data_IF_357646237046
#
_entry.id   IF_357646237046
#
_cell.length_a   1.000
_cell.length_b   1.000
_cell.length_c   1.000
_cell.angle_alpha   90.00
_cell.angle_beta   90.00
_cell.angle_gamma   90.00
#
_symmetry.space_group_name_H-M   'P 1'
#
loop_
_entity.id
_entity.type
_entity.pdbx_description
1 polymer ?
#
# COMPACT_ATOMS: atom_id res chain seq x y z
N UNK A 1 -4.87 -21.20 4.43
CA UNK A 1 -3.23 -20.16 4.36
C UNK A 1 -2.23 -19.90 5.39
N UNK A 2 -1.12 -20.56 5.14
CA UNK A 2 -0.23 -20.66 6.19
C UNK A 2 0.10 -19.49 7.25
N UNK A 3 0.34 -19.17 7.67
CA UNK A 3 0.89 -17.75 8.83
C UNK A 3 2.42 -18.01 9.28
N UNK A 4 3.30 -17.77 8.62
CA UNK A 4 4.68 -17.34 9.08
C UNK A 4 4.96 -16.58 10.51
N UNK A 5 5.35 -17.10 11.33
CA UNK A 5 5.61 -17.30 12.58
C UNK A 5 7.26 -16.16 13.02
N UNK A 6 6.85 -15.29 13.45
CA UNK A 6 8.45 -14.70 13.91
C UNK A 6 8.84 -13.90 12.89
N UNK A 7 9.66 -13.29 14.14
CA UNK A 7 10.29 -12.04 13.34
C UNK A 7 11.42 -12.35 11.97
N UNK A 8 12.24 -12.84 12.38
CA UNK A 8 13.48 -14.10 11.39
C UNK A 8 12.85 -14.42 10.29
N UNK A 9 11.81 -15.46 10.64
CA UNK A 9 11.02 -15.79 9.17
C UNK A 9 10.49 -14.51 8.68
N UNK A 10 9.54 -14.27 8.95
CA UNK A 10 9.01 -13.24 8.01
C UNK A 10 9.87 -12.83 6.96
N UNK A 11 11.11 -12.11 7.89
CA UNK A 11 12.25 -10.97 7.27
C UNK A 11 12.74 -11.64 6.00
N UNK A 12 13.04 -13.36 6.52
CA UNK A 12 13.63 -14.38 5.47
C UNK A 12 12.28 -13.93 4.24
N UNK A 13 11.20 -14.44 4.22
CA UNK A 13 9.85 -14.21 3.33
C UNK A 13 9.81 -12.50 2.69
N UNK A 14 10.16 -11.79 3.21
CA UNK A 14 9.95 -10.63 3.02
C UNK A 14 10.92 -10.18 1.88
N UNK A 15 12.46 -10.58 1.92
CA UNK A 15 13.38 -10.45 0.94
C UNK A 15 14.09 -11.44 0.15
N UNK A 16 13.31 -12.91 0.23
CA UNK A 16 13.50 -13.77 -0.91
C UNK A 16 12.88 -13.80 -2.10
N UNK A 17 13.48 -13.06 -3.25
CA UNK A 17 12.89 -12.85 -4.67
C UNK A 17 11.57 -14.45 -4.96
N UNK A 18 11.64 -15.54 -4.55
CA UNK A 18 10.86 -16.78 -4.36
C UNK A 18 9.52 -16.69 -4.40
N UNK A 19 9.15 -15.43 -2.86
CA UNK A 19 8.08 -15.51 -2.24
C UNK A 19 7.74 -13.88 -3.21
N UNK A 20 6.89 -13.90 -4.25
CA UNK A 20 6.13 -12.89 -4.94
C UNK A 20 4.59 -12.38 -3.96
N UNK A 21 4.00 -11.64 -4.77
CA UNK A 21 3.07 -10.99 -4.31
C UNK A 21 2.09 -11.56 -5.41
N UNK A 22 1.10 -12.90 -4.64
CA UNK A 22 -0.34 -13.24 -5.47
C UNK A 22 -0.46 -12.23 -6.86
N UNK A 23 -0.55 -12.98 -7.73
CA UNK A 23 -0.98 -12.71 -9.10
C UNK A 23 -2.50 -12.20 -9.19
N UNK A 24 -2.41 -10.91 -9.81
CA UNK A 24 -4.28 -10.57 -10.48
C UNK A 24 -4.32 -10.46 -11.70
N UNK A 25 -5.27 -10.82 -11.97
CA UNK A 25 -5.82 -11.22 -13.67
C UNK A 25 -5.88 -9.74 -14.39
N UNK A 26 -5.11 -9.88 -15.50
CA UNK A 26 -5.39 -8.29 -16.30
C UNK A 26 -6.79 -8.15 -16.33
N UNK A 27 -6.87 -6.73 -16.73
CA UNK A 27 -7.73 -5.67 -16.45
C UNK A 27 -7.92 -4.64 -17.38
N UNK A 28 -9.06 -4.25 -18.01
CA UNK A 28 -8.70 -2.97 -18.78
C UNK A 28 -9.50 -1.62 -18.25
N UNK A 29 -10.15 -1.91 -17.16
CA UNK A 29 -11.31 -0.72 -16.39
C UNK A 29 -11.36 -1.38 -14.97
N UNK A 30 -12.33 -0.38 -14.39
CA UNK A 30 -12.42 -0.52 -12.95
C UNK A 30 -11.17 -0.71 -11.81
N UNK A 31 -11.62 -1.36 -10.85
CA UNK A 31 -10.76 -1.80 -9.52
C UNK A 31 -9.46 -2.71 -9.95
N UNK A 32 -10.25 -3.50 -10.91
CA UNK A 32 -9.38 -4.89 -11.60
C UNK A 32 -8.38 -4.19 -12.23
N UNK A 33 -8.58 -3.30 -13.04
CA UNK A 33 -7.70 -2.42 -13.93
C UNK A 33 -6.40 -2.17 -13.02
N UNK A 34 -6.74 -1.14 -11.68
CA UNK A 34 -5.79 -0.40 -11.16
C UNK A 34 -5.19 -1.55 -10.23
N UNK A 35 -5.82 -2.36 -9.91
CA UNK A 35 -4.60 -3.91 -9.09
C UNK A 35 -3.62 -4.38 -10.31
N UNK A 36 -4.17 -4.51 -11.18
CA UNK A 36 -3.31 -4.98 -12.99
C UNK A 36 -2.14 -4.26 -13.23
N UNK A 37 -2.35 -2.65 -12.98
CA UNK A 37 -1.59 -1.57 -13.18
C UNK A 37 -0.55 -1.02 -12.65
N UNK A 38 -0.81 -1.28 -10.84
CA UNK A 38 0.15 -0.90 -10.02
C UNK A 38 1.01 -2.01 -9.42
N UNK A 39 2.36 -1.33 -8.82
CA UNK A 39 3.26 -2.02 -8.64
C UNK A 39 2.90 -3.10 -7.18
N UNK A 40 2.13 -2.57 -6.41
CA UNK A 40 1.39 -3.44 -5.33
C UNK A 40 1.57 -5.14 -5.80
N UNK A 41 0.69 -5.16 -7.03
CA UNK A 41 0.42 -6.58 -7.48
C UNK A 41 1.19 -6.80 -8.59
N UNK A 42 2.42 -6.38 -8.94
CA UNK A 42 3.05 -6.74 -10.14
C UNK A 42 4.54 -7.62 -9.60
N UNK A 43 4.90 -7.69 -10.52
CA UNK A 43 6.56 -9.00 -10.19
C UNK A 43 7.22 -8.95 -11.31
N UNK A 44 8.57 -9.16 -11.19
CA UNK A 44 9.37 -8.89 -11.95
C UNK A 44 9.84 -7.64 -12.51
N UNK A 45 10.14 -7.24 -14.14
CA UNK A 45 10.03 -6.08 -14.57
C UNK A 45 9.30 -4.94 -14.62
N UNK A 46 7.91 -5.46 -14.28
CA UNK A 46 6.80 -4.62 -14.05
C UNK A 46 6.49 -3.67 -13.10
N UNK A 47 7.10 -4.86 -12.27
CA UNK A 47 7.24 -4.34 -10.65
C UNK A 47 7.87 -3.43 -10.86
N UNK A 48 9.46 -3.33 -10.92
CA UNK A 48 10.33 -2.31 -11.18
C UNK A 48 9.81 -1.19 -11.67
N UNK A 49 9.23 -1.25 -12.78
CA UNK A 49 8.48 0.21 -13.77
C UNK A 49 7.87 1.03 -12.98
N UNK A 50 6.81 0.23 -12.60
CA UNK A 50 5.58 0.70 -11.20
C UNK A 50 6.00 1.37 -10.68
N UNK A 51 6.71 0.41 -9.71
CA UNK A 51 7.58 1.02 -8.35
C UNK A 51 8.01 2.38 -8.68
N UNK A 52 8.77 2.40 -9.74
CA UNK A 52 9.36 3.60 -9.95
C UNK A 52 8.40 4.74 -10.03
N UNK A 53 7.50 4.58 -10.68
CA UNK A 53 6.25 5.63 -11.04
C UNK A 53 5.79 6.40 -9.42
N UNK A 54 5.81 5.40 -8.54
CA UNK A 54 5.29 5.21 -7.61
C UNK A 54 5.88 5.98 -6.19
N UNK A 55 7.62 5.87 -6.66
CA UNK A 55 8.69 6.31 -6.34
C UNK A 55 8.67 7.51 -6.14
N UNK A 56 8.94 7.74 -7.52
CA UNK A 56 8.95 9.20 -8.30
C UNK A 56 8.03 10.34 -7.58
N UNK A 57 6.28 9.52 -7.82
CA UNK A 57 5.39 10.87 -7.16
C UNK A 57 5.86 11.06 -5.49
N UNK A 58 6.14 9.87 -4.97
CA UNK A 58 6.78 10.57 -3.75
C UNK A 58 7.74 11.27 -3.86
N UNK A 59 9.11 11.07 -4.03
CA UNK A 59 10.30 11.95 -3.79
C UNK A 59 10.06 13.43 -4.65
N UNK A 60 8.41 13.48 -5.19
CA UNK A 60 8.43 15.26 -5.40
C UNK A 60 7.63 15.88 -4.29
N UNK A 61 6.95 15.12 -3.60
CA UNK A 61 6.29 15.44 -1.78
C UNK A 61 7.26 16.10 -0.73
N UNK A 62 7.42 16.80 -1.04
CA UNK A 62 8.93 17.15 0.63
C UNK A 62 7.75 17.04 1.35
N UNK A 63 8.34 16.68 2.61
CA UNK A 63 7.97 16.06 3.79
C UNK A 63 8.04 17.17 4.98
N UNK A 64 8.72 18.31 4.89
CA UNK A 64 8.39 19.35 5.75
C UNK A 64 6.56 19.96 5.85
N UNK A 65 5.99 20.21 4.49
CA UNK A 65 4.95 20.63 4.86
C UNK A 65 3.89 19.42 5.64
N UNK A 66 4.05 18.25 5.38
CA UNK A 66 3.27 17.16 5.63
C UNK A 66 3.64 17.03 7.52
N UNK A 67 4.11 17.32 8.15
CA UNK A 67 4.70 17.35 9.62
C UNK A 67 3.75 19.13 9.87
N UNK A 68 3.08 19.37 9.18
CA UNK A 68 2.25 20.49 9.66
C UNK A 68 0.88 20.64 8.80
N UNK A 69 0.69 19.39 8.54
CA UNK A 69 -0.83 19.05 7.93
C UNK A 69 -1.82 18.97 9.12
N UNK A 70 -1.25 19.18 10.06
CA UNK A 70 -2.80 19.07 11.35
C UNK A 70 -3.33 17.60 10.74
N UNK A 71 -4.70 17.79 11.54
CA UNK A 71 -5.36 16.27 12.01
C UNK A 71 -6.47 16.20 10.41
N UNK A 72 -5.80 16.73 9.38
CA UNK A 72 -6.38 16.24 8.24
C UNK A 72 -5.71 14.83 7.88
N UNK A 73 -7.12 14.27 6.84
CA UNK A 73 -7.22 13.09 6.58
C UNK A 73 -5.72 12.88 5.25
N UNK A 74 -5.13 11.78 5.49
CA UNK A 74 -3.89 11.52 4.51
C UNK A 74 -4.34 11.88 3.23
N UNK A 75 -5.23 11.49 2.71
CA UNK A 75 -6.08 11.88 1.02
C UNK A 75 -6.01 13.07 1.12
N UNK A 76 -6.42 14.17 1.80
CA UNK A 76 -6.92 15.21 1.86
C UNK A 76 -5.70 16.26 1.51
N UNK A 77 -4.65 16.07 2.26
CA UNK A 77 -3.20 15.95 2.39
C UNK A 77 -2.56 16.00 1.09
N UNK A 78 -2.26 14.89 0.49
CA UNK A 78 -1.45 14.27 -1.10
C UNK A 78 -2.65 14.87 -1.84
N UNK A 79 -3.87 14.86 -2.08
CA UNK A 79 -4.19 14.68 -3.53
C UNK A 79 -4.19 16.15 -4.00
N UNK A 80 -4.38 17.34 -3.38
CA UNK A 80 -3.60 18.71 -4.48
C UNK A 80 -2.33 18.82 -4.14
N UNK A 81 -1.24 17.90 -3.90
CA UNK A 81 -0.07 17.83 -4.91
C UNK A 81 0.60 17.07 -5.61
N UNK A 82 -1.00 16.21 -6.00
CA UNK A 82 -0.82 15.36 -7.11
C UNK A 82 -1.66 15.68 -8.67
N UNK A 83 -1.77 17.28 -8.33
CA UNK A 83 -2.63 18.09 -8.73
C UNK A 83 -4.40 18.14 -9.17
N UNK A 84 -5.06 17.29 -7.87
CA UNK A 84 -6.31 17.43 -7.60
C UNK A 84 -6.81 17.86 -6.28
N UNK A 85 -7.20 18.90 -6.76
CA UNK A 85 -7.53 20.24 -5.82
C UNK A 85 -9.04 19.75 -5.44
N UNK A 86 -10.09 19.20 -5.68
CA UNK A 86 -11.00 18.61 -5.57
C UNK A 86 -11.28 17.31 -4.02
N UNK A 87 -12.39 17.91 -3.57
CA UNK A 87 -12.44 16.49 -2.23
C UNK A 87 -12.53 15.54 -3.19
N UNK A 88 -11.39 14.83 -3.02
CA UNK A 88 -11.29 12.80 -3.10
C UNK A 88 -11.77 12.19 -2.08
N UNK A 89 -11.59 12.35 -0.84
CA UNK A 89 -11.21 11.27 0.39
C UNK A 89 -12.50 10.22 0.40
N UNK A 90 -13.52 10.37 -0.36
CA UNK A 90 -14.76 9.01 -0.38
C UNK A 90 -14.62 8.37 -1.52
N UNK A 91 -14.11 9.09 -2.99
CA UNK A 91 -13.60 8.40 -4.26
C UNK A 91 -12.66 6.98 -3.71
N UNK A 92 -11.57 7.60 -2.67
CA UNK A 92 -10.42 6.64 -2.56
C UNK A 92 -10.25 6.30 -1.42
N UNK A 93 -11.67 5.97 -0.53
CA UNK A 93 -12.45 5.46 0.44
C UNK A 93 -12.89 4.33 -0.57
N UNK A 94 -13.77 4.54 -1.60
CA UNK A 94 -14.92 3.59 -2.25
C UNK A 94 -13.95 2.98 -3.06
N UNK A 95 -12.63 2.89 -3.62
CA UNK A 95 -11.77 1.90 -4.20
C UNK A 95 -10.97 1.20 -3.33
N UNK A 96 -9.95 1.98 -2.02
CA UNK A 96 -9.58 1.43 -1.14
C UNK A 96 -10.05 0.40 -0.32
N UNK A 97 -11.55 0.37 0.00
CA UNK A 97 -12.30 -1.60 0.26
C UNK A 97 -12.06 -1.95 -0.33
N UNK A 98 -12.21 -1.64 -1.58
CA UNK A 98 -12.30 -3.18 -2.85
C UNK A 98 -10.80 -3.20 -3.27
N UNK A 99 -9.20 -2.42 -2.89
CA UNK A 99 -8.46 -2.37 -3.11
C UNK A 99 -7.90 -3.97 -3.33
N UNK A 100 -7.46 -4.66 -2.15
CA UNK A 100 -7.04 -5.88 -1.98
C UNK A 100 -8.07 -6.62 -2.94
N UNK A 101 -7.33 -7.73 -3.81
CA UNK A 101 -8.43 -8.70 -4.04
C UNK A 101 -9.29 -9.50 -3.20
N UNK A 102 -10.75 -10.20 -3.38
CA UNK A 102 -11.32 -10.50 -2.54
C UNK A 102 -12.32 -9.94 -1.38
N UNK A 103 -12.15 -8.50 -1.21
CA UNK A 103 -12.56 -7.36 -0.61
C UNK A 103 -13.75 -6.81 -1.01
N UNK A 104 -14.29 -6.09 -0.09
CA UNK A 104 -15.33 -5.01 -0.20
C UNK A 104 -16.13 -5.36 -1.59
N UNK A 105 -16.71 -4.11 -2.28
CA UNK A 105 -17.57 -3.91 -3.14
C UNK A 105 -17.20 -3.67 -4.21
N UNK A 106 -16.69 -4.08 -5.20
CA UNK A 106 -15.76 -3.39 -6.19
C UNK A 106 -17.22 -2.63 -7.21
N UNK A 107 -18.64 -2.69 -7.03
CA UNK A 107 -19.42 -2.27 -8.01
C UNK A 107 -19.60 -1.00 -7.48
N UNK A 108 -19.22 -0.44 -6.14
CA UNK A 108 -19.10 1.00 -5.77
C UNK A 108 -17.12 1.37 -5.85
N UNK A 109 -16.34 0.93 -6.17
CA UNK A 109 -15.37 0.97 -6.11
C UNK A 109 -14.92 1.61 -7.87
N UNK A 110 -15.58 1.08 -8.92
CA UNK A 110 -15.36 1.09 -10.29
C UNK A 110 -15.93 2.38 -10.67
N UNK A 111 -16.85 2.62 -10.19
CA UNK A 111 -17.27 4.54 -11.00
C UNK A 111 -16.30 5.25 -10.39
N UNK A 112 -15.53 4.78 -8.85
CA UNK A 112 -14.86 5.69 -8.12
C UNK A 112 -13.39 6.00 -8.87
N UNK A 113 -13.10 4.41 -9.49
CA UNK A 113 -11.52 4.67 -10.26
C UNK A 113 -11.87 5.09 -11.96
N UNK A 114 -12.88 5.58 -12.30
CA UNK A 114 -13.41 6.07 -13.31
C UNK A 114 -13.40 7.42 -13.33
N UNK A 115 -14.31 7.81 -12.11
CA UNK A 115 -13.80 9.80 -11.50
C UNK A 115 -12.50 9.71 -11.54
N UNK A 116 -11.92 8.85 -10.85
CA UNK A 116 -10.42 9.54 -10.28
C UNK A 116 -9.75 9.47 -11.78
N UNK A 117 -10.02 8.29 -12.65
CA UNK A 117 -8.89 8.52 -14.00
C UNK A 117 -9.02 9.59 -15.10
N UNK A 118 -10.51 10.06 -14.76
CA UNK A 118 -11.32 11.49 -15.26
C UNK A 118 -10.35 12.32 -14.45
N UNK A 119 -10.56 12.70 -13.33
CA UNK A 119 -9.63 13.99 -12.62
C UNK A 119 -8.11 13.75 -12.88
N UNK A 120 -7.02 12.60 -13.04
CA UNK A 120 -6.02 12.50 -13.61
C UNK A 120 -5.97 12.61 -15.17
N UNK A 121 -6.44 12.96 -15.81
CA UNK A 121 -6.59 13.38 -17.57
C UNK A 121 -6.80 12.20 -18.11
N UNK A 122 -8.39 11.51 -17.80
CA UNK A 122 -9.02 10.58 -18.93
C UNK A 122 -8.33 9.48 -19.26
N UNK A 123 -6.82 9.38 -19.01
CA UNK A 123 -6.13 7.76 -19.21
C UNK A 123 -5.93 6.38 -18.71
N UNK A 124 -6.40 5.58 -19.21
CA UNK A 124 -6.04 4.37 -18.22
C UNK A 124 -4.53 3.87 -18.63
N UNK A 125 -3.90 4.57 -17.80
CA UNK A 125 -2.06 4.65 -18.00
C UNK A 125 -1.44 4.37 -16.57
N UNK A 126 -0.28 3.67 -16.95
CA UNK A 126 0.63 3.24 -15.36
C UNK A 126 0.62 4.39 -14.61
N UNK A 127 0.74 5.56 -15.14
CA UNK A 127 1.36 6.70 -14.55
C UNK A 127 -0.23 7.09 -14.00
N UNK A 128 -1.36 7.38 -14.31
CA UNK A 128 -2.51 7.83 -13.83
C UNK A 128 -2.81 6.32 -12.61
N UNK A 129 -2.48 4.89 -12.92
CA UNK A 129 -2.89 4.23 -12.10
C UNK A 129 -1.58 4.28 -10.47
N UNK A 130 -0.33 4.78 -11.14
CA UNK A 130 0.42 5.11 -9.64
C UNK A 130 0.12 6.04 -9.18
N UNK A 131 -0.53 7.50 -9.34
CA UNK A 131 -1.63 8.23 -8.38
C UNK A 131 -2.46 7.83 -8.04
N UNK A 132 -3.17 7.52 -8.31
CA UNK A 132 -4.43 6.67 -7.62
C UNK A 132 -3.89 6.31 -6.80
N UNK A 133 -2.93 4.66 -7.17
CA UNK A 133 -2.42 4.05 -6.30
C UNK A 133 -1.74 4.73 -5.12
N UNK A 134 -1.14 5.76 -5.08
CA UNK A 134 -0.40 6.24 -4.07
C UNK A 134 -1.42 6.67 -2.71
N UNK A 135 -2.63 7.42 -3.31
CA UNK A 135 -3.48 8.02 -2.62
C UNK A 135 -4.53 6.70 -1.90
N UNK A 136 -4.82 5.51 -2.57
CA UNK A 136 -5.31 4.62 -2.30
C UNK A 136 -4.70 3.84 -1.39
N UNK A 137 -3.39 3.90 -0.86
CA UNK A 137 -2.40 3.01 -0.26
C UNK A 137 -2.27 4.01 1.45
N UNK A 138 -1.89 5.38 0.97
CA UNK A 138 -2.02 5.93 1.83
C UNK A 138 -3.53 6.11 2.37
N UNK A 139 -4.90 5.81 2.24
CA UNK A 139 -6.07 6.00 3.00
C UNK A 139 -6.36 5.89 4.04
N UNK A 140 -6.17 4.43 4.57
CA UNK A 140 -6.58 3.62 5.65
C UNK A 140 -5.39 3.31 6.86
N UNK A 141 -4.47 2.89 5.78
CA UNK A 141 -3.12 2.73 6.60
C UNK A 141 -2.23 3.81 7.20
N UNK A 142 -2.78 5.36 6.98
CA UNK A 142 -2.21 6.33 7.20
C UNK A 142 -3.00 7.00 8.24
N UNK A 143 -4.46 7.24 8.15
CA UNK A 143 -5.19 7.57 9.11
C UNK A 143 -5.68 6.57 10.35
N UNK A 144 -5.36 5.80 10.35
CA UNK A 144 -5.17 4.22 11.31
C UNK A 144 -4.21 4.75 11.68
N UNK A 145 -3.21 4.68 11.41
CA UNK A 145 -1.95 5.26 12.42
C UNK A 145 -1.86 6.37 12.83
N UNK A 146 -2.33 7.40 12.43
CA UNK A 146 -2.45 9.01 12.93
C UNK A 146 -3.82 8.55 13.88
N UNK A 147 -4.80 7.87 13.82
CA UNK A 147 -6.17 8.00 15.12
C UNK A 147 -4.97 7.14 16.21
N UNK A 148 -4.16 5.84 16.28
CA UNK A 148 -3.74 5.02 16.99
C UNK A 148 -2.56 5.96 17.54
N UNK A 149 -1.76 6.60 17.03
CA UNK A 149 -0.93 7.44 17.63
C UNK A 149 -1.39 8.85 18.91
N UNK A 150 -2.57 8.84 18.72
CA UNK A 150 -3.38 9.71 19.37
C UNK A 150 -2.67 10.04 21.05
N UNK A 151 -2.73 8.77 21.66
CA UNK A 151 -2.86 8.29 22.66
C UNK A 151 -1.67 7.31 23.23
N UNK A 152 -0.71 7.03 22.29
CA UNK A 152 0.21 6.28 22.23
C UNK A 152 1.73 6.70 21.51
N UNK A 153 2.91 6.39 21.94
CA UNK A 153 4.23 6.22 20.83
C UNK A 153 4.14 5.56 19.61
N UNK A 154 4.47 6.31 18.45
CA UNK A 154 4.30 5.99 16.86
C UNK A 154 5.11 4.67 17.34
N UNK A 155 6.16 4.06 17.97
CA UNK A 155 7.10 3.12 17.57
C UNK A 155 6.28 1.90 18.03
N UNK A 156 5.37 2.53 19.36
CA UNK A 156 4.51 1.42 20.03
C UNK A 156 3.37 0.36 19.13
N UNK A 157 2.57 1.75 18.56
CA UNK A 157 1.63 1.18 17.62
C UNK A 157 1.91 0.18 16.67
N UNK A 158 3.30 0.71 16.23
CA UNK A 158 4.15 -0.26 15.02
C UNK A 158 4.38 -1.49 15.47
N UNK A 159 4.63 -1.81 16.83
CA UNK A 159 4.86 -2.71 17.01
C UNK A 159 4.28 -3.91 17.51
N UNK A 160 3.12 -3.25 18.46
CA UNK A 160 1.88 -3.88 19.15
C UNK A 160 1.04 -4.28 18.42
N UNK A 161 0.31 -2.48 17.40
CA UNK A 161 -0.97 -2.76 16.74
C UNK A 161 -0.44 -1.78 15.30
N UNK A 162 -0.06 -2.59 14.65
CA UNK A 162 0.64 -1.77 13.45
C UNK A 162 -0.75 -1.82 12.38
N UNK A 163 -0.93 -0.95 11.63
CA UNK A 163 -2.25 -0.64 10.87
C UNK A 163 -2.43 -1.59 9.93
N UNK A 164 -1.00 -2.01 9.30
CA UNK A 164 -1.11 -3.30 8.20
C UNK A 164 -0.66 -4.33 8.99
N UNK A 165 -1.57 -5.48 9.80
CA UNK A 165 -0.79 -6.67 10.26
C UNK A 165 -0.01 -7.40 9.80
N UNK A 166 -0.59 -7.35 8.61
CA UNK A 166 0.04 -8.60 7.60
C UNK A 166 0.25 -8.21 6.40
N UNK A 167 0.90 -9.12 5.32
CA UNK A 167 1.09 -9.29 4.23
C UNK A 167 0.77 -10.30 3.71
N UNK A 168 0.37 -10.69 2.26
CA UNK A 168 0.85 -11.91 1.22
C UNK A 168 1.55 -12.19 0.55
N UNK A 169 2.63 -13.04 0.58
CA UNK A 169 3.65 -13.88 -0.39
C UNK A 169 2.76 -15.02 -0.63
N UNK A 170 3.21 -15.28 -2.37
CA UNK A 170 2.53 -16.62 -2.71
C UNK A 170 4.36 -17.39 -3.30
N UNK A 171 5.03 -18.64 -2.68
CA UNK A 171 5.99 -19.62 -3.54
C UNK A 171 5.96 -19.67 -4.88
N UNK A 172 6.91 -19.03 -5.41
CA UNK A 172 7.16 -19.70 -6.92
C UNK A 172 7.69 -20.87 -6.78
N UNK A 173 8.41 -21.55 -5.72
CA UNK A 173 9.02 -23.09 -5.24
C UNK A 173 8.90 -23.10 -4.49
N UNK A 174 8.98 -24.76 -3.99
CA UNK A 174 8.54 -25.04 -2.82
C UNK A 174 10.35 -24.75 -1.85
N UNK A 175 10.29 -24.10 -1.07
CA UNK A 175 11.20 -23.79 0.25
C UNK A 175 10.60 -23.66 1.45
N UNK A 176 11.76 -24.03 2.11
CA UNK A 176 11.55 -24.07 3.73
C UNK A 176 11.72 -22.64 4.27
N UNK A 177 10.66 -22.73 5.47
CA UNK A 177 10.92 -20.86 6.05
C UNK A 177 10.82 -21.35 7.46
N UNK A 178 11.48 -21.57 8.40
CA UNK A 178 11.99 -21.78 10.05
C UNK A 178 11.47 -23.35 10.09
N UNK A 179 11.95 -24.12 9.10
CA UNK A 179 11.28 -25.62 9.68
C UNK A 179 10.18 -26.23 8.65
N UNK A 180 8.85 -25.10 8.25
CA UNK A 180 7.65 -25.48 7.65
C UNK A 180 8.39 -25.42 6.54
N UNK A 181 7.45 -26.54 5.49
CA UNK A 181 8.00 -26.55 3.85
C UNK A 181 6.29 -25.60 3.53
N UNK A 182 7.07 -24.98 2.90
CA UNK A 182 5.73 -23.59 2.16
C UNK A 182 5.95 -24.20 0.20
N UNK A 183 4.73 -25.24 0.05
CA UNK A 183 5.23 -25.56 -1.59
C UNK A 183 5.01 -24.63 -2.55
N UNK A 184 5.49 -24.86 -3.75
CA UNK A 184 5.40 -23.94 -4.84
C UNK A 184 3.53 -23.75 -5.13
N UNK A 185 3.57 -22.60 -5.73
CA UNK A 185 2.12 -21.73 -5.26
C UNK A 185 1.22 -21.82 -4.17
N UNK A 186 1.73 -21.99 -3.29
CA UNK A 186 1.35 -21.34 -1.74
C UNK A 186 1.60 -20.16 -1.25
N UNK A 187 0.14 -19.67 -1.09
CA UNK A 187 0.09 -18.49 -0.08
C UNK A 187 0.42 -18.57 0.75
N UNK A 188 0.93 -17.51 1.27
CA UNK A 188 1.45 -17.72 3.40
C UNK A 188 0.98 -15.91 3.52
N UNK A 189 0.58 -16.20 5.19
CA UNK A 189 0.27 -14.89 5.68
C UNK A 189 1.68 -14.35 6.36
N UNK A 190 2.50 -13.27 6.04
CA UNK A 190 3.38 -12.51 6.44
C UNK A 190 3.02 -11.55 7.57
N UNK A 191 3.35 -11.63 9.20
CA UNK A 191 3.01 -10.65 9.68
C UNK A 191 4.19 -9.57 9.04
N UNK A 192 3.41 -8.54 9.90
CA UNK A 192 4.42 -6.86 9.58
C UNK A 192 4.18 -6.32 10.86
N UNK A 193 5.04 -6.09 12.00
CA UNK A 193 5.14 -5.45 13.26
C UNK A 193 6.09 -4.56 13.40
N UNK A 194 6.56 -4.01 14.36
CA UNK A 194 8.27 -3.67 14.59
C UNK A 194 8.65 -3.14 13.42
N UNK A 195 9.80 -2.84 13.33
CA UNK A 195 10.38 -2.89 12.20
C UNK A 195 10.07 -3.51 10.83
N UNK A 196 9.34 -4.12 11.23
CA UNK A 196 8.77 -5.07 9.90
C UNK A 196 7.42 -4.35 9.69
N UNK A 197 6.72 -3.17 10.38
CA UNK A 197 5.60 -2.64 10.14
C UNK A 197 5.33 -1.64 8.58
N UNK A 198 6.36 -1.74 8.01
CA UNK A 198 6.47 -0.70 6.37
C UNK A 198 6.81 -1.99 5.36
N UNK A 199 7.30 -3.46 5.74
CA UNK A 199 7.92 -4.13 5.21
C UNK A 199 9.28 -4.17 4.94
N UNK A 200 9.98 -5.16 4.39
CA UNK A 200 11.42 -5.22 4.18
C UNK A 200 11.89 -5.54 2.75
N UNK A 201 13.32 -5.66 2.53
CA UNK A 201 13.42 -6.02 1.05
C UNK A 201 12.62 -5.16 0.14
N UNK A 202 12.73 -5.55 -1.07
CA UNK A 202 12.55 -4.88 -2.52
C UNK A 202 11.39 -4.07 -2.01
N UNK A 203 10.08 -4.65 -1.56
CA UNK A 203 8.87 -4.34 -1.82
C UNK A 203 8.31 -3.55 -0.14
N UNK A 204 9.64 -2.81 0.14
CA UNK A 204 9.35 -1.74 1.51
C UNK A 204 8.43 -0.88 1.20
N UNK A 205 7.65 -0.65 2.29
CA UNK A 205 6.66 0.66 1.87
C UNK A 205 7.55 1.91 1.15
N UNK A 206 7.56 2.73 0.05
CA UNK A 206 8.06 3.65 -0.55
C UNK A 206 7.62 4.90 0.62
N UNK A 207 6.15 5.03 0.76
CA UNK A 207 5.64 6.29 1.54
C UNK A 207 5.76 6.11 3.24
N UNK A 208 6.45 5.51 3.17
CA UNK A 208 7.12 5.31 5.01
C UNK A 208 7.77 7.00 5.55
N UNK A 209 8.35 7.92 4.85
CA UNK A 209 8.87 8.88 5.56
C UNK A 209 6.99 10.27 5.69
N UNK A 210 6.58 9.51 4.49
CA UNK A 210 5.44 10.50 4.11
C UNK A 210 4.81 9.84 5.41
N UNK A 211 4.16 8.65 5.41
CA UNK A 211 3.32 8.80 6.46
C UNK A 211 3.74 8.61 8.01
N UNK A 212 4.85 9.06 8.09
CA UNK A 212 5.38 9.42 9.22
C UNK A 212 5.67 10.94 9.55
N UNK A 213 5.68 11.73 8.51
CA UNK A 213 5.29 13.51 8.59
C UNK A 213 4.03 13.41 8.75
N UNK A 214 3.45 12.73 8.41
CA UNK A 214 1.82 13.24 8.46
C UNK A 214 1.84 12.68 9.95
N UNK A 215 1.99 11.74 10.21
CA UNK A 215 1.50 11.66 11.59
C UNK A 215 2.10 12.34 12.60
N UNK A 216 3.08 13.15 12.40
CA UNK A 216 3.85 14.03 13.17
C UNK A 216 3.50 15.39 12.97
N UNK A 217 2.73 15.64 11.95
CA UNK A 217 2.02 16.72 12.12
C UNK A 217 0.59 16.83 12.42
N UNK A 218 -0.13 15.78 12.64
CA UNK A 218 -1.45 15.09 13.10
C UNK A 218 -1.59 15.27 14.54
N UNK A 219 -0.06 15.54 15.73
CA UNK A 219 0.23 15.38 16.76
C UNK A 219 0.65 17.18 17.56
N UNK A 220 0.67 17.95 16.43
CA UNK A 220 1.56 18.93 16.77
C UNK A 220 0.42 20.11 16.55
#
# INVERSE_FOLDING_TARGET
MLEIRGRAAALAVLTDPTFVVPPVPPASTGVAWLRATVGRFSSGIEYERRRGLSVAILDAIPLEPLRHAGDSHPVAVLAPRLGVTRPVVQLIRDVAQAYQPGTGDESRADPAVHRLVALFGGRFDEPTAARIGVLVQACEATAVLIDRTRHRHVDEVLRDDPPVPATKRQATVTATVAGMTVEAGEVVRVPLAGDLAFGAGPRRCPGRAHALALVAGARG
#
